data_IF_294875139056
#
_entry.id   IF_294875139056
#
_cell.length_a   1.000
_cell.length_b   1.000
_cell.length_c   1.000
_cell.angle_alpha   90.00
_cell.angle_beta   90.00
_cell.angle_gamma   90.00
#
_symmetry.space_group_name_H-M   'P 1'
#
loop_
_entity.id
_entity.type
_entity.pdbx_description
1 polymer ?
#
# COMPACT_ATOMS: atom_id res chain seq x y z
N UNK A 1 28.36 39.22 -22.84
CA UNK A 1 26.99 38.68 -21.63
C UNK A 1 26.52 39.71 -20.78
N UNK A 2 26.37 40.77 -20.64
CA UNK A 2 26.11 42.03 -20.05
C UNK A 2 25.40 43.15 -20.13
N UNK A 3 24.70 43.44 -20.93
CA UNK A 3 23.29 44.32 -21.33
C UNK A 3 22.11 44.11 -22.06
N UNK A 4 22.10 42.67 -21.41
CA UNK A 4 20.60 41.92 -21.78
C UNK A 4 19.92 42.37 -20.47
N UNK A 5 20.73 42.68 -19.36
CA UNK A 5 20.00 42.63 -17.98
C UNK A 5 19.28 43.62 -17.27
N UNK A 6 18.94 44.85 -18.09
CA UNK A 6 18.92 46.21 -18.18
C UNK A 6 17.31 46.35 -18.58
N UNK A 7 17.09 46.19 -19.19
CA UNK A 7 15.78 46.31 -20.41
C UNK A 7 14.38 45.80 -19.29
N UNK A 8 14.71 44.34 -18.38
CA UNK A 8 13.21 43.48 -18.25
C UNK A 8 13.47 44.03 -16.76
N UNK A 9 13.62 45.10 -15.97
CA UNK A 9 13.60 45.43 -14.67
C UNK A 9 12.86 46.88 -14.93
N UNK A 10 12.40 47.43 -15.76
CA UNK A 10 11.75 48.59 -15.99
C UNK A 10 9.97 48.50 -16.62
N UNK A 11 9.88 47.04 -16.92
CA UNK A 11 8.28 46.78 -17.47
C UNK A 11 7.26 46.04 -16.86
N UNK A 12 8.30 45.88 -15.41
CA UNK A 12 7.14 44.73 -14.37
C UNK A 12 6.86 46.23 -13.20
N UNK A 13 7.47 47.20 -13.19
CA UNK A 13 7.58 47.66 -11.88
C UNK A 13 5.91 49.15 -12.54
N UNK A 14 5.73 49.11 -13.72
CA UNK A 14 4.56 50.01 -14.39
C UNK A 14 3.39 49.14 -14.36
N UNK A 15 3.14 47.97 -14.26
CA UNK A 15 2.07 47.42 -14.10
C UNK A 15 1.43 46.64 -12.83
N UNK A 16 2.35 46.83 -11.71
CA UNK A 16 2.17 47.28 -10.35
C UNK A 16 1.30 48.23 -9.84
N UNK A 17 1.65 49.55 -10.16
CA UNK A 17 0.86 50.69 -10.08
C UNK A 17 -1.07 51.32 -10.66
N UNK A 18 -1.58 50.07 -11.47
CA UNK A 18 -2.08 50.26 -12.02
C UNK A 18 -3.53 49.44 -11.83
N UNK A 19 -3.45 48.44 -10.48
CA UNK A 19 -4.59 47.49 -10.02
C UNK A 19 -4.23 47.81 -8.97
N UNK A 20 -4.02 49.01 -8.17
CA UNK A 20 -4.51 49.70 -7.12
C UNK A 20 -4.98 50.54 -7.16
N UNK A 21 -6.17 51.35 -8.01
CA UNK A 21 -6.82 52.65 -7.55
C UNK A 21 -8.37 51.89 -8.56
N UNK A 22 -8.58 51.17 -8.35
CA UNK A 22 -10.05 50.40 -9.14
C UNK A 22 -11.53 50.02 -7.59
N UNK A 23 -10.53 49.84 -7.01
CA UNK A 23 -11.30 49.62 -5.16
C UNK A 23 -11.66 50.52 -4.60
N UNK A 24 -11.80 51.21 -4.63
CA UNK A 24 -12.11 52.84 -3.66
C UNK A 24 -13.38 53.86 -4.07
N UNK A 25 -14.29 52.78 -4.48
CA UNK A 25 -15.79 53.05 -4.89
C UNK A 25 -16.77 52.32 -4.80
N UNK A 26 -16.96 51.68 -3.62
CA UNK A 26 -18.52 51.27 -3.16
C UNK A 26 -18.96 51.31 -1.83
N UNK A 27 -18.41 52.49 -0.91
CA UNK A 27 -18.09 52.66 0.29
C UNK A 27 -19.77 53.35 0.29
N UNK A 28 -20.87 52.99 0.85
CA UNK A 28 -21.95 53.14 1.31
C UNK A 28 -22.82 52.35 1.23
N UNK A 29 -22.71 50.99 1.87
CA UNK A 29 -24.10 50.33 2.33
C UNK A 29 -24.18 50.42 3.68
N UNK A 30 -25.13 51.07 4.74
CA UNK A 30 -25.07 51.33 6.12
C UNK A 30 -25.32 49.52 6.54
N UNK A 31 -24.62 48.69 6.74
CA UNK A 31 -24.68 47.40 8.06
C UNK A 31 -24.93 48.13 9.12
N UNK A 32 -26.17 47.48 9.22
CA UNK A 32 -26.85 47.56 10.49
C UNK A 32 -26.29 46.46 11.28
N UNK A 33 -25.56 46.66 12.09
CA UNK A 33 -25.02 45.82 13.08
C UNK A 33 -26.30 45.76 14.07
N UNK A 34 -26.92 44.96 14.13
CA UNK A 34 -27.88 44.40 15.07
C UNK A 34 -26.96 43.53 16.17
N UNK A 35 -26.33 44.04 17.40
CA UNK A 35 -25.57 43.52 18.40
C UNK A 35 -26.99 42.54 19.16
N UNK A 36 -26.27 41.36 18.49
CA UNK A 36 -27.54 40.14 19.04
C UNK A 36 -26.75 39.92 20.53
N UNK A 37 -27.15 40.02 21.52
CA UNK A 37 -26.89 40.03 22.89
C UNK A 37 -27.32 38.51 23.18
N UNK A 38 -26.07 37.61 23.95
CA UNK A 38 -26.91 36.18 24.79
C UNK A 38 -27.38 36.32 25.25
N UNK A 39 -28.96 35.43 25.42
CA UNK A 39 -30.00 35.52 26.30
C UNK A 39 -29.20 33.87 27.33
N UNK A 40 -29.36 34.51 28.63
CA UNK A 40 -29.11 32.95 29.59
C UNK A 40 -30.15 31.74 29.12
N UNK A 41 -29.79 30.77 29.08
CA UNK A 41 -30.06 29.62 29.20
C UNK A 41 -31.80 29.02 28.39
N UNK A 42 -31.37 28.52 27.96
CA UNK A 42 -33.19 27.38 27.57
C UNK A 42 -32.96 26.58 26.58
N UNK A 43 -32.96 25.19 26.63
CA UNK A 43 -33.49 24.68 25.59
C UNK A 43 -34.39 24.66 24.77
N UNK A 44 -34.68 24.17 23.53
CA UNK A 44 -36.05 23.85 22.40
C UNK A 44 -35.24 23.58 21.37
N UNK A 45 -35.70 21.92 20.85
CA UNK A 45 -35.81 21.37 19.86
C UNK A 45 -37.15 21.37 19.47
N UNK A 46 -36.66 21.89 17.77
CA UNK A 46 -37.93 21.92 16.90
C UNK A 46 -37.16 21.93 15.44
N UNK A 47 -37.94 20.82 14.69
CA UNK A 47 -37.57 20.30 13.34
C UNK A 47 -37.80 21.21 12.45
N UNK A 48 -36.88 21.73 11.16
CA UNK A 48 -37.61 21.27 10.01
C UNK A 48 -36.38 21.45 8.93
N UNK A 49 -36.61 20.73 7.73
CA UNK A 49 -35.97 21.01 6.37
C UNK A 49 -35.46 22.58 6.32
N UNK A 50 -33.97 22.66 6.09
CA UNK A 50 -33.39 23.72 4.83
C UNK A 50 -31.90 23.19 4.87
N UNK A 51 -31.89 23.58 3.69
CA UNK A 51 -30.23 23.29 3.14
C UNK A 51 -29.78 24.29 3.59
N UNK A 52 -28.86 24.79 4.88
CA UNK A 52 -28.35 25.32 5.26
C UNK A 52 -26.67 25.09 5.28
N UNK A 53 -26.36 25.86 4.14
CA UNK A 53 -24.75 26.10 3.83
C UNK A 53 -24.01 26.83 5.25
N UNK A 54 -24.45 27.07 5.76
CA UNK A 54 -23.17 27.21 7.02
C UNK A 54 -23.81 26.43 8.35
N UNK A 55 -22.77 25.22 9.14
CA UNK A 55 -23.48 24.57 9.81
C UNK A 55 -23.59 25.80 11.28
N UNK A 56 -25.22 25.22 11.24
CA UNK A 56 -25.74 25.46 12.72
C UNK A 56 -25.17 24.80 13.84
N UNK A 57 -23.87 23.91 13.53
CA UNK A 57 -23.21 23.20 15.10
C UNK A 57 -22.12 23.86 15.15
N UNK A 58 -21.78 25.63 14.91
CA UNK A 58 -20.53 25.86 15.27
C UNK A 58 -20.59 26.61 16.79
N UNK A 59 -20.35 25.65 17.91
CA UNK A 59 -19.62 26.32 19.27
C UNK A 59 -18.75 26.80 19.26
N UNK A 60 -19.48 28.41 18.86
CA UNK A 60 -17.91 29.32 19.50
C UNK A 60 -17.75 29.51 21.07
N UNK A 61 -16.47 30.50 21.15
CA UNK A 61 -15.75 30.23 22.61
C UNK A 61 -14.79 31.58 22.45
N UNK A 62 -14.95 32.11 23.66
CA UNK A 62 -14.31 33.34 23.55
C UNK A 62 -12.78 33.07 24.25
N UNK A 63 -12.44 31.95 24.93
CA UNK A 63 -11.33 31.19 24.94
C UNK A 63 -10.23 31.11 23.97
N UNK A 64 -8.88 32.11 23.71
CA UNK A 64 -8.06 31.23 22.51
C UNK A 64 -7.46 30.04 23.54
N UNK A 65 -7.66 28.73 22.85
CA UNK A 65 -6.88 27.91 23.41
C UNK A 65 -6.87 27.45 21.66
N UNK A 66 -5.36 26.52 21.99
CA UNK A 66 -4.97 25.63 20.92
C UNK A 66 -5.25 24.34 21.15
N UNK A 67 -5.94 23.52 20.28
CA UNK A 67 -5.34 22.29 20.52
C UNK A 67 -4.01 21.61 20.21
N UNK A 68 -3.65 21.07 21.35
CA UNK A 68 -2.23 20.78 21.25
C UNK A 68 -1.88 19.41 21.76
N UNK A 69 -2.82 18.34 21.86
CA UNK A 69 -2.75 17.26 22.51
C UNK A 69 -3.67 16.33 21.96
N UNK A 70 -3.78 15.63 21.15
CA UNK A 70 -5.17 14.57 20.88
C UNK A 70 -4.84 13.18 21.79
N UNK A 71 -5.39 12.60 22.04
CA UNK A 71 -5.41 11.10 22.57
C UNK A 71 -4.85 10.10 21.36
N UNK A 72 -3.63 9.30 21.79
CA UNK A 72 -2.95 8.55 21.25
C UNK A 72 -3.84 7.25 21.21
N UNK A 73 -3.98 7.02 19.77
CA UNK A 73 -4.42 5.92 19.36
C UNK A 73 -3.76 4.49 19.89
N UNK A 74 -4.55 3.40 20.27
CA UNK A 74 -3.96 2.10 20.50
C UNK A 74 -3.92 1.70 19.80
N UNK A 75 -3.11 0.62 19.54
CA UNK A 75 -3.24 -0.14 18.72
C UNK A 75 -3.74 -2.00 19.05
N UNK A 76 -4.77 -1.99 18.61
CA UNK A 76 -5.38 -3.52 18.62
C UNK A 76 -5.27 -4.58 18.63
N UNK A 77 -5.13 -5.76 19.63
CA UNK A 77 -4.53 -6.73 19.45
C UNK A 77 -5.54 -7.82 20.37
N UNK A 78 -5.42 -9.09 19.70
CA UNK A 78 -6.29 -10.12 19.72
C UNK A 78 -5.47 -10.90 20.31
N UNK A 79 -4.61 -11.54 20.19
CA UNK A 79 -3.34 -12.54 20.70
C UNK A 79 -1.99 -11.98 21.53
N UNK A 80 -1.44 -12.38 22.35
CA UNK A 80 -0.44 -11.48 22.88
C UNK A 80 0.97 -12.63 22.38
N UNK A 81 2.07 -12.65 22.93
CA UNK A 81 3.30 -12.78 22.05
C UNK A 81 3.31 -14.89 22.03
N UNK A 82 2.87 -14.68 23.37
CA UNK A 82 2.54 -16.41 23.15
C UNK A 82 1.63 -16.68 22.43
N UNK A 83 0.97 -16.28 21.44
CA UNK A 83 -0.60 -17.28 20.91
C UNK A 83 -1.44 -17.08 21.63
N UNK A 84 -1.72 -16.68 22.54
CA UNK A 84 -2.85 -16.72 23.41
C UNK A 84 -3.73 -15.58 23.25
N UNK A 85 -4.98 -16.32 22.99
CA UNK A 85 -5.85 -14.97 23.44
C UNK A 85 -6.05 -14.25 23.88
N UNK A 86 -6.15 -12.81 23.94
CA UNK A 86 -6.58 -12.17 25.14
C UNK A 86 -7.95 -11.86 25.97
N UNK A 87 -8.74 -11.84 24.55
CA UNK A 87 -10.54 -11.87 25.12
C UNK A 87 -11.09 -12.88 24.10
N UNK A 88 -11.94 -13.81 24.25
CA UNK A 88 -12.26 -14.73 23.61
C UNK A 88 -13.47 -14.24 23.00
N UNK A 89 -13.96 -13.03 23.07
CA UNK A 89 -15.21 -12.23 21.93
C UNK A 89 -14.18 -11.93 20.46
N UNK A 90 -12.65 -11.68 20.88
CA UNK A 90 -12.01 -11.32 19.69
C UNK A 90 -11.23 -12.49 18.99
N UNK A 91 -11.53 -13.64 19.66
CA UNK A 91 -11.21 -15.08 18.36
C UNK A 91 -11.55 -14.68 17.58
N UNK A 92 -11.86 -15.06 16.08
CA UNK A 92 -12.35 -14.79 14.96
C UNK A 92 -12.86 -16.70 14.72
N UNK A 93 -12.33 -17.81 15.52
CA UNK A 93 -12.87 -18.81 15.87
C UNK A 93 -13.13 -19.51 14.04
N UNK A 94 -11.78 -18.98 13.33
CA UNK A 94 -11.77 -19.57 12.20
C UNK A 94 -11.48 -21.54 12.33
N UNK A 95 -12.08 -21.84 11.05
CA UNK A 95 -11.68 -23.57 10.72
C UNK A 95 -10.42 -24.02 10.95
N UNK A 96 -9.65 -25.17 11.20
CA UNK A 96 -8.58 -25.40 11.55
C UNK A 96 -7.61 -25.44 10.16
N UNK A 97 -8.37 -25.74 9.03
CA UNK A 97 -8.14 -25.33 7.64
C UNK A 97 -7.46 -24.29 7.36
N UNK A 98 -8.47 -23.14 7.65
CA UNK A 98 -8.20 -21.75 7.55
C UNK A 98 -7.18 -21.15 8.16
N UNK A 99 -6.88 -21.79 9.33
CA UNK A 99 -5.65 -21.41 10.33
C UNK A 99 -4.46 -22.23 9.58
N UNK A 100 -4.66 -23.12 9.49
CA UNK A 100 -3.00 -23.49 8.55
C UNK A 100 -2.67 -23.29 7.26
N UNK A 101 -4.28 -22.89 6.33
CA UNK A 101 -3.50 -22.26 5.18
C UNK A 101 -2.89 -20.91 5.89
N UNK A 102 -3.65 -19.87 6.51
CA UNK A 102 -2.69 -19.07 6.92
C UNK A 102 -1.07 -19.03 6.57
N UNK A 103 -1.20 -20.19 8.28
CA UNK A 103 0.61 -20.40 8.67
C UNK A 103 0.90 -20.55 7.43
N UNK A 104 0.56 -21.64 6.65
CA UNK A 104 1.42 -22.51 5.72
C UNK A 104 1.92 -21.14 4.42
N UNK A 105 1.03 -20.39 4.15
CA UNK A 105 1.29 -19.57 3.46
C UNK A 105 2.35 -18.43 3.67
N UNK A 106 2.05 -17.90 5.30
CA UNK A 106 3.23 -17.09 5.90
C UNK A 106 5.12 -18.04 5.89
N UNK A 107 4.68 -19.00 5.99
CA UNK A 107 6.03 -20.31 6.09
C UNK A 107 6.37 -20.08 4.23
N UNK A 108 5.31 -20.35 3.78
CA UNK A 108 5.68 -20.33 2.04
C UNK A 108 6.62 -18.95 1.44
N UNK A 109 5.89 -18.06 1.92
CA UNK A 109 6.89 -16.71 1.77
C UNK A 109 7.95 -15.86 1.96
N UNK A 110 8.17 -16.70 3.34
CA UNK A 110 9.35 -16.39 4.29
C UNK A 110 10.68 -16.93 3.59
N UNK A 111 10.18 -18.32 3.01
CA UNK A 111 10.84 -19.25 2.60
C UNK A 111 11.75 -18.64 1.01
N UNK A 112 10.24 -18.35 0.25
CA UNK A 112 10.57 -18.18 -1.00
C UNK A 112 11.89 -16.89 -0.72
N UNK A 113 11.19 -16.08 0.09
CA UNK A 113 12.18 -14.73 0.11
C UNK A 113 13.86 -14.89 0.68
N UNK A 114 14.10 -16.00 1.26
CA UNK A 114 15.46 -15.94 1.68
C UNK A 114 15.88 -16.73 0.40
N UNK A 115 15.29 -17.81 -0.18
CA UNK A 115 15.85 -18.08 -1.50
C UNK A 115 16.06 -17.53 -2.74
N UNK A 116 14.96 -16.53 -2.66
CA UNK A 116 15.03 -15.50 -3.62
C UNK A 116 15.96 -14.39 -3.59
N UNK A 117 16.28 -13.80 -2.32
CA UNK A 117 17.01 -12.68 -2.04
C UNK A 117 18.26 -13.33 -2.15
N UNK A 118 18.77 -14.73 -1.92
CA UNK A 118 20.17 -14.85 -2.36
C UNK A 118 20.40 -15.17 -3.62
N UNK A 119 19.16 -15.49 -4.08
CA UNK A 119 19.61 -15.57 -6.27
C UNK A 119 19.76 -14.41 -6.12
N UNK A 120 19.47 -13.54 -5.91
CA UNK A 120 19.90 -11.80 -6.06
C UNK A 120 21.22 -11.39 -5.73
N UNK A 121 21.69 -11.93 -4.77
CA UNK A 121 23.37 -11.88 -4.09
C UNK A 121 24.24 -12.70 -5.24
N UNK A 122 23.60 -13.82 -5.64
CA UNK A 122 24.37 -14.22 -6.77
C UNK A 122 24.50 -13.86 -8.01
N UNK A 123 23.38 -12.42 -8.31
CA UNK A 123 23.75 -11.95 -9.55
C UNK A 123 22.58 -12.35 -10.32
N UNK A 124 21.87 -13.73 -10.18
CA UNK A 124 20.52 -14.35 -11.07
C UNK A 124 19.18 -14.22 -11.21
N UNK A 125 19.29 -12.56 -9.95
CA UNK A 125 17.86 -11.81 -10.45
C UNK A 125 18.90 -10.23 -10.36
N UNK A 126 18.22 -9.27 -11.22
CA UNK A 126 18.33 -8.03 -10.89
C UNK A 126 18.06 -7.17 -9.48
N UNK A 127 17.22 -7.85 -8.72
CA UNK A 127 16.24 -7.27 -7.58
C UNK A 127 15.52 -8.33 -6.77
N UNK A 128 15.27 -7.69 -5.78
CA UNK A 128 14.46 -8.32 -4.70
C UNK A 128 14.33 -8.00 -3.36
N UNK A 129 13.31 -7.62 -2.63
CA UNK A 129 12.46 -7.17 -1.30
C UNK A 129 11.62 -8.13 -0.29
N UNK A 130 12.20 -8.28 0.50
CA UNK A 130 12.31 -9.93 1.60
C UNK A 130 10.83 -9.23 2.12
N UNK A 131 9.71 -9.85 2.74
CA UNK A 131 8.53 -9.44 3.20
C UNK A 131 8.71 -9.98 5.28
N UNK A 132 10.27 -9.55 5.75
CA UNK A 132 10.22 -10.00 6.86
C UNK A 132 9.74 -9.28 7.78
N UNK A 133 9.00 -9.69 8.88
CA UNK A 133 8.39 -9.21 9.66
C UNK A 133 7.02 -8.37 9.13
N UNK A 134 6.35 -8.40 7.97
CA UNK A 134 5.13 -8.10 7.41
C UNK A 134 4.28 -9.65 7.23
N UNK A 135 4.83 -10.39 7.55
CA UNK A 135 3.95 -11.86 6.93
C UNK A 135 2.74 -11.85 7.47
N UNK A 136 2.10 -11.69 8.55
CA UNK A 136 0.86 -11.83 9.98
C UNK A 136 0.18 -10.54 8.85
N UNK A 137 0.33 -10.07 7.77
CA UNK A 137 -0.55 -8.72 6.80
C UNK A 137 -1.19 -9.83 5.78
N UNK A 138 -1.16 -11.16 5.89
CA UNK A 138 -2.00 -12.73 5.21
C UNK A 138 -3.14 -12.26 5.88
N UNK A 139 -3.73 -12.42 7.11
CA UNK A 139 -4.63 -11.69 7.99
C UNK A 139 -5.90 -10.75 7.37
N UNK A 140 -4.84 -9.96 6.16
CA UNK A 140 -5.77 -8.97 5.52
C UNK A 140 -6.42 -9.84 4.31
N UNK A 141 -5.86 -10.28 3.75
CA UNK A 141 -6.10 -11.18 2.65
C UNK A 141 -7.29 -12.34 2.57
N UNK A 142 -6.87 -13.31 4.22
CA UNK A 142 -7.71 -13.90 4.38
C UNK A 142 -9.44 -13.10 5.16
N UNK A 143 -9.29 -11.84 5.17
CA UNK A 143 -10.50 -10.89 5.48
C UNK A 143 -11.52 -10.42 4.24
N UNK A 144 -10.63 -10.41 3.32
CA UNK A 144 -10.98 -10.12 1.51
C UNK A 144 -11.95 -11.54 0.98
N UNK A 145 -12.70 -10.89 -0.19
CA UNK A 145 -12.91 -11.74 -0.71
C UNK A 145 -12.70 -11.80 -1.93
N UNK A 146 -12.58 -12.56 -3.31
CA UNK A 146 -11.66 -13.15 -4.26
C UNK A 146 -11.88 -11.54 -5.19
N UNK A 147 -13.62 -10.91 -5.53
CA UNK A 147 -13.82 -10.29 -6.17
C UNK A 147 -13.18 -8.45 -5.24
N UNK A 148 -12.69 -8.63 -4.75
CA UNK A 148 -12.39 -7.09 -4.11
C UNK A 148 -10.74 -7.24 -4.64
N UNK A 149 -10.89 -5.98 -4.96
CA UNK A 149 -9.87 -5.21 -6.02
C UNK A 149 -8.52 -4.63 -5.06
N UNK A 150 -7.19 -5.46 -4.98
CA UNK A 150 -6.05 -5.03 -4.16
C UNK A 150 -5.03 -3.68 -5.00
N UNK A 151 -4.59 -3.12 -4.83
CA UNK A 151 -3.56 -1.86 -4.80
C UNK A 151 -2.60 -2.55 -3.66
N UNK A 152 -1.29 -2.58 -4.66
CA UNK A 152 0.19 -2.61 -3.76
C UNK A 152 1.03 -1.66 -3.97
N UNK A 153 1.91 -1.57 -3.18
CA UNK A 153 3.03 -0.84 -3.05
C UNK A 153 4.37 -1.68 -3.63
N UNK A 154 4.68 -2.71 -3.01
CA UNK A 154 5.65 -4.03 -3.61
C UNK A 154 6.10 -4.65 -2.21
N UNK A 155 5.48 -4.72 -1.47
CA UNK A 155 5.40 -5.67 -0.02
C UNK A 155 4.07 -6.43 0.02
N UNK A 156 3.57 -6.59 -1.07
CA UNK A 156 2.01 -7.32 -0.56
C UNK A 156 2.00 -8.88 -1.21
N UNK A 157 3.30 -9.00 -1.83
CA UNK A 157 3.31 -10.80 -1.85
C UNK A 157 2.78 -11.89 -1.16
N UNK A 158 2.63 -11.70 0.28
CA UNK A 158 1.60 -12.36 1.04
C UNK A 158 0.38 -12.40 0.48
N UNK A 159 -0.05 -11.33 -0.30
CA UNK A 159 -1.59 -10.87 -0.70
C UNK A 159 -1.70 -12.15 -1.78
N UNK A 160 -0.81 -11.66 -2.46
CA UNK A 160 -0.94 -13.06 -4.21
C UNK A 160 -0.62 -14.29 -3.35
N UNK A 161 0.55 -14.70 -2.87
CA UNK A 161 0.37 -16.12 -2.20
C UNK A 161 -0.49 -16.88 -1.74
N UNK A 162 -1.77 -15.71 -0.97
CA UNK A 162 -3.13 -15.98 -0.20
C UNK A 162 -3.97 -16.62 -1.23
N UNK A 163 -3.90 -15.66 -2.43
CA UNK A 163 -5.07 -15.86 -3.51
C UNK A 163 -4.31 -17.10 -4.27
N UNK A 164 -3.19 -17.78 -3.98
CA UNK A 164 -3.16 -18.57 -5.08
C UNK A 164 -2.12 -17.93 -6.50
N UNK A 165 -1.69 -17.65 -6.27
CA UNK A 165 -0.61 -17.21 -7.23
C UNK A 165 0.53 -17.96 -7.31
N UNK A 166 0.76 -18.78 -8.38
CA UNK A 166 1.74 -20.12 -8.29
C UNK A 166 3.81 -19.78 -8.08
N UNK A 167 4.05 -20.27 -7.58
CA UNK A 167 5.40 -20.06 -7.29
C UNK A 167 6.41 -19.59 -8.74
N UNK A 168 5.68 -20.77 -9.77
CA UNK A 168 6.17 -20.07 -11.25
C UNK A 168 5.76 -18.79 -11.59
N UNK A 169 4.68 -18.64 -11.58
CA UNK A 169 4.51 -16.97 -11.35
C UNK A 169 5.10 -15.65 -10.80
N UNK A 170 5.38 -15.78 -9.26
CA UNK A 170 6.27 -15.46 -8.60
C UNK A 170 8.07 -15.43 -9.57
N UNK A 171 8.74 -16.45 -9.72
CA UNK A 171 9.73 -16.91 -9.62
C UNK A 171 10.02 -16.02 -11.73
N UNK A 172 8.88 -16.74 -12.72
CA UNK A 172 9.14 -16.03 -13.77
C UNK A 172 9.24 -14.47 -13.22
N UNK A 173 8.62 -13.69 -12.87
CA UNK A 173 8.45 -12.38 -13.31
C UNK A 173 9.83 -11.60 -12.29
N UNK A 174 10.49 -12.59 -11.45
CA UNK A 174 11.66 -12.36 -10.97
C UNK A 174 12.81 -12.29 -12.27
N UNK A 175 12.71 -13.65 -12.83
CA UNK A 175 13.68 -13.93 -14.05
C UNK A 175 13.47 -12.75 -15.17
N UNK A 176 12.15 -12.70 -15.50
CA UNK A 176 11.97 -11.42 -16.01
C UNK A 176 11.99 -12.70 -17.82
N UNK A 177 11.14 -13.71 -17.66
CA UNK A 177 11.61 -14.61 -18.63
C UNK A 177 10.15 -14.88 -19.33
N UNK A 178 10.34 -15.92 -20.73
CA UNK A 178 9.08 -15.57 -21.35
C UNK A 178 7.52 -16.18 -20.40
N UNK A 179 7.44 -16.54 -19.40
CA UNK A 179 6.00 -16.57 -19.08
C UNK A 179 5.78 -15.54 -17.70
N UNK A 180 6.54 -14.88 -17.80
CA UNK A 180 5.92 -13.67 -17.16
C UNK A 180 5.03 -12.90 -17.47
N UNK A 181 4.02 -12.17 -16.75
CA UNK A 181 2.50 -11.74 -18.01
C UNK A 181 3.15 -10.11 -18.15
N UNK A 182 4.23 -9.95 -17.36
CA UNK A 182 4.65 -8.41 -17.37
C UNK A 182 5.62 -8.52 -18.39
N UNK A 183 5.77 -9.27 -19.43
CA UNK A 183 6.35 -9.41 -20.57
C UNK A 183 8.01 -9.34 -20.45
N UNK A 184 8.64 -9.27 -19.15
CA UNK A 184 9.82 -8.72 -18.38
C UNK A 184 10.26 -7.43 -18.52
N UNK A 185 9.22 -6.52 -18.50
CA UNK A 185 9.38 -4.98 -18.52
C UNK A 185 9.58 -4.08 -17.18
N UNK A 186 9.14 -4.73 -16.22
CA UNK A 186 9.23 -4.32 -15.16
C UNK A 186 10.55 -4.90 -13.98
N UNK A 187 10.69 -4.32 -13.14
CA UNK A 187 11.83 -4.87 -12.03
C UNK A 187 10.86 -6.08 -11.81
N UNK A 188 11.64 -6.69 -10.77
CA UNK A 188 11.45 -7.71 -9.93
C UNK A 188 11.04 -7.39 -8.62
N UNK A 189 9.72 -8.24 -8.37
CA UNK A 189 9.01 -7.83 -7.26
C UNK A 189 7.66 -6.96 -7.61
N UNK A 190 7.66 -6.49 -8.92
CA UNK A 190 6.30 -5.56 -9.57
C UNK A 190 5.46 -6.84 -10.23
N UNK A 191 4.98 -7.46 -9.23
CA UNK A 191 3.97 -8.11 -9.19
C UNK A 191 2.19 -7.82 -9.86
N UNK A 192 2.03 -8.80 -10.69
CA UNK A 192 0.52 -8.36 -11.40
C UNK A 192 -0.42 -9.55 -11.25
N UNK A 193 -1.62 -9.50 -11.19
CA UNK A 193 -2.77 -10.77 -11.72
C UNK A 193 -3.94 -10.25 -11.72
N UNK A 194 -4.56 -10.17 -13.28
CA UNK A 194 -5.53 -9.97 -13.69
C UNK A 194 -6.85 -11.00 -12.67
N UNK A 195 -6.27 -12.02 -12.58
CA UNK A 195 -6.93 -13.57 -12.55
C UNK A 195 -7.10 -13.19 -10.86
N UNK A 196 -6.34 -12.51 -9.80
CA UNK A 196 -6.27 -12.36 -8.68
C UNK A 196 -7.15 -11.29 -8.05
N UNK A 197 -7.52 -10.07 -8.95
CA UNK A 197 -7.64 -8.80 -8.51
C UNK A 197 -6.69 -7.98 -8.48
N UNK A 198 -5.45 -8.34 -8.35
CA UNK A 198 -3.87 -7.40 -8.19
C UNK A 198 -3.58 -6.39 -9.20
N UNK A 199 -4.05 -5.58 -8.61
CA UNK A 199 -3.23 -4.50 -9.62
C UNK A 199 -1.92 -4.30 -10.10
N UNK A 200 -1.22 -4.71 -10.81
CA UNK A 200 0.38 -4.63 -11.11
C UNK A 200 0.89 -3.21 -10.70
N UNK A 201 2.11 -3.69 -9.77
CA UNK A 201 2.88 -2.86 -8.73
C UNK A 201 3.44 -2.03 -9.99
N UNK A 202 3.75 -0.27 -9.27
CA UNK A 202 4.47 0.34 -9.59
C UNK A 202 5.60 0.81 -9.13
N UNK A 203 6.97 0.97 -9.37
CA UNK A 203 7.61 2.13 -8.54
C UNK A 203 7.28 3.09 -7.82
N UNK A 204 6.49 4.08 -8.65
CA UNK A 204 6.51 5.49 -7.86
C UNK A 204 5.32 5.44 -7.01
N UNK A 205 5.67 5.64 -5.49
CA UNK A 205 5.15 5.93 -4.43
C UNK A 205 3.74 6.54 -4.25
N UNK A 206 3.02 6.17 -3.34
CA UNK A 206 1.48 7.31 -3.42
C UNK A 206 0.50 6.59 -4.69
N UNK A 207 1.13 6.74 -5.93
CA UNK A 207 0.03 6.70 -7.05
C UNK A 207 -0.79 5.89 -6.69
N UNK A 208 -0.97 4.39 -6.76
CA UNK A 208 -2.02 3.55 -6.05
C UNK A 208 -3.12 4.17 -5.43
N UNK A 209 -3.14 5.16 -4.63
CA UNK A 209 -3.84 5.83 -3.40
C UNK A 209 -5.15 6.13 -4.32
N UNK A 210 -4.55 7.53 -4.61
CA UNK A 210 -6.28 7.84 -5.45
C UNK A 210 -6.51 6.85 -6.67
N UNK A 211 -6.10 5.94 -7.36
CA UNK A 211 -6.16 4.99 -8.33
C UNK A 211 -7.19 4.13 -7.71
N UNK A 212 -6.97 3.71 -6.31
CA UNK A 212 -7.85 2.84 -5.72
C UNK A 212 -9.00 3.23 -5.24
N UNK A 213 -8.95 4.56 -5.11
CA UNK A 213 -9.92 5.29 -4.28
C UNK A 213 -11.33 5.46 -5.63
N UNK A 214 -10.59 6.04 -7.00
CA UNK A 214 -10.97 5.76 -8.20
C UNK A 214 -12.06 4.63 -8.56
N UNK A 215 -11.24 3.29 -8.41
CA UNK A 215 -11.44 2.02 -8.68
C UNK A 215 -12.63 1.83 -7.66
N UNK A 216 -12.66 1.93 -6.49
CA UNK A 216 -13.46 1.76 -4.98
C UNK A 216 -14.93 2.75 -5.51
N UNK A 217 -14.63 4.11 -6.13
CA UNK A 217 -16.37 4.51 -6.74
C UNK A 217 -17.13 3.93 -7.87
N UNK A 218 -15.87 3.36 -8.85
CA UNK A 218 -16.42 2.35 -9.96
C UNK A 218 -17.42 1.53 -9.38
N UNK A 219 -16.91 0.57 -8.54
CA UNK A 219 -17.53 -0.52 -7.43
C UNK A 219 -18.58 -0.21 -6.98
N UNK A 220 -18.50 1.10 -6.45
CA UNK A 220 -19.78 1.72 -6.12
C UNK A 220 -21.29 2.01 -7.10
N UNK A 221 -20.70 2.72 -8.22
CA UNK A 221 -21.44 2.63 -9.07
C UNK A 221 -22.07 2.00 -9.91
N UNK A 222 -21.23 0.48 -10.00
CA UNK A 222 -21.75 -0.79 -10.75
C UNK A 222 -22.26 -1.45 -9.53
N UNK A 223 -22.96 -0.86 -8.51
CA UNK A 223 -23.54 -1.74 -7.77
C UNK A 223 -23.20 -2.88 -7.06
N UNK A 224 -21.60 -2.86 -7.60
CA UNK A 224 -20.68 -3.87 -7.05
C UNK A 224 -20.49 -4.48 -5.43
N UNK A 225 -20.94 -6.55 -5.04
CA UNK A 225 -20.52 -6.08 -3.35
C UNK A 225 -19.09 -6.55 -3.40
N UNK A 226 -18.27 -5.74 -3.98
CA UNK A 226 -17.02 -5.24 -3.41
C UNK A 226 -16.62 -4.22 -3.05
N UNK A 227 -15.07 -4.39 -2.58
CA UNK A 227 -14.25 -2.96 -1.86
C UNK A 227 -12.93 -3.08 -2.96
N UNK A 228 -12.29 -1.68 -2.87
CA UNK A 228 -10.80 -1.92 -3.07
C UNK A 228 -10.15 -1.55 -1.72
N UNK A 229 -9.14 -2.20 -1.52
CA UNK A 229 -8.03 -2.69 -0.72
C UNK A 229 -6.95 -1.87 -1.08
N UNK A 230 -6.10 -0.79 -0.73
CA UNK A 230 -4.78 -0.05 -0.99
C UNK A 230 -4.17 -0.45 0.26
N UNK A 231 -2.92 -1.02 0.05
CA UNK A 231 -1.60 -0.97 0.76
C UNK A 231 -0.58 0.13 0.38
N UNK A 232 -0.15 0.76 1.31
CA UNK A 232 1.38 1.42 1.70
C UNK A 232 2.12 1.86 2.83
N UNK A 233 3.28 1.58 2.66
CA UNK A 233 3.85 2.11 3.87
C UNK A 233 3.68 3.91 4.75
N UNK A 234 4.33 3.93 5.98
CA UNK A 234 4.09 4.98 6.54
C UNK A 234 4.96 6.09 6.09
N UNK A 235 5.84 5.88 5.07
CA UNK A 235 6.31 7.11 4.03
C UNK A 235 5.61 7.08 2.73
N UNK A 236 5.02 6.16 2.48
CA UNK A 236 4.28 7.01 1.10
C UNK A 236 3.35 7.21 0.96
N UNK A 237 2.48 7.41 2.69
CA UNK A 237 1.67 7.93 3.21
C UNK A 237 2.26 10.04 3.18
N UNK A 238 3.71 10.34 3.00
CA UNK A 238 4.13 11.51 3.27
C UNK A 238 3.62 12.25 1.86
N UNK A 239 3.14 11.42 0.86
CA UNK A 239 3.55 11.80 -0.68
C UNK A 239 2.23 12.66 -0.55
N UNK A 240 2.11 13.61 -1.78
CA UNK A 240 0.73 14.48 -2.06
C UNK A 240 -0.56 13.55 -2.36
N UNK A 241 -0.09 12.36 -3.15
CA UNK A 241 -1.43 11.53 -3.70
C UNK A 241 -2.12 10.82 -2.59
N UNK A 242 -1.28 10.25 -1.32
CA UNK A 242 -1.80 10.30 -0.12
C UNK A 242 -2.94 11.22 0.53
N UNK A 243 -2.75 12.28 0.48
CA UNK A 243 -3.99 13.52 0.94
C UNK A 243 -4.98 13.43 -0.41
N UNK A 244 -4.92 13.24 -1.61
CA UNK A 244 -5.72 13.44 -2.46
C UNK A 244 -6.72 12.37 -2.66
N UNK A 245 -6.20 10.90 -2.25
CA UNK A 245 -6.79 9.89 -2.69
C UNK A 245 -8.29 9.72 -1.14
N UNK A 246 -7.68 9.63 0.19
CA UNK A 246 -8.03 10.02 1.27
C UNK A 246 -9.44 11.00 0.91
N UNK A 247 -8.98 12.49 0.56
CA UNK A 247 -10.02 13.09 0.20
C UNK A 247 -11.21 12.78 -0.36
N UNK A 248 -10.71 12.04 -2.01
CA UNK A 248 -11.21 11.61 -2.37
C UNK A 248 -12.19 10.90 -2.28
N UNK A 249 -11.86 9.85 -1.62
CA UNK A 249 -12.79 8.60 -1.13
C UNK A 249 -13.54 8.93 -0.08
N UNK A 250 -13.49 9.84 1.08
CA UNK A 250 -14.15 10.80 1.66
C UNK A 250 -15.55 11.41 1.37
N UNK A 251 -15.05 12.33 0.18
CA UNK A 251 -16.40 13.34 -0.46
C UNK A 251 -16.95 12.78 -1.19
N UNK A 252 -16.28 11.51 -2.06
CA UNK A 252 -17.09 10.52 -3.20
C UNK A 252 -17.55 9.45 -2.11
N UNK A 253 -17.58 8.98 -1.33
CA UNK A 253 -18.12 7.79 -0.43
C UNK A 253 -17.74 6.90 -1.19
N UNK A 254 -16.29 6.53 -1.38
CA UNK A 254 -15.85 5.33 -2.19
C UNK A 254 -15.76 3.82 -0.61
N UNK A 255 -16.35 3.03 -1.71
CA UNK A 255 -15.82 1.72 -0.29
C UNK A 255 -14.43 0.97 -0.75
N UNK A 256 -13.71 1.97 -0.22
CA UNK A 256 -12.15 1.53 -0.24
C UNK A 256 -11.71 1.35 1.43
N UNK A 257 -10.69 0.48 1.46
CA UNK A 257 -9.66 0.14 2.68
C UNK A 257 -8.41 0.50 2.55
N UNK A 258 -7.97 1.66 2.82
CA UNK A 258 -6.77 1.78 3.47
C UNK A 258 -5.84 1.30 3.98
N UNK A 259 -4.91 0.54 3.83
CA UNK A 259 -4.14 0.10 4.36
C UNK A 259 -2.68 0.27 4.80
N UNK A 260 -2.32 0.99 5.69
CA UNK A 260 -0.87 1.39 6.00
C UNK A 260 -0.17 0.31 6.63
N UNK A 261 0.63 -0.15 6.29
CA UNK A 261 1.69 -0.82 6.88
C UNK A 261 3.01 0.20 7.43
N UNK A 262 3.11 0.41 8.73
CA UNK A 262 3.46 1.39 9.39
C UNK A 262 4.77 0.65 10.24
N UNK A 263 6.03 0.11 9.65
CA UNK A 263 6.89 -0.11 9.84
C UNK A 263 8.45 0.46 10.31
N UNK A 264 8.00 1.60 11.10
CA UNK A 264 8.88 2.62 11.34
C UNK A 264 9.81 3.08 9.98
N UNK A 265 10.28 3.10 9.60
CA UNK A 265 11.18 2.93 8.19
C UNK A 265 11.10 3.35 6.98
N UNK A 266 11.02 4.40 6.21
CA UNK A 266 10.99 4.56 4.88
C UNK A 266 12.86 4.56 4.34
N UNK A 267 13.23 3.40 3.74
CA UNK A 267 14.45 3.09 3.65
C UNK A 267 15.63 3.42 4.48
N UNK A 268 15.92 4.00 5.24
CA UNK A 268 16.69 5.00 5.88
C UNK A 268 16.46 6.29 7.01
N UNK A 269 15.34 6.54 6.51
CA UNK A 269 14.32 7.65 7.34
C UNK A 269 13.47 6.99 8.16
N UNK A 270 14.33 7.15 9.33
CA UNK A 270 12.76 6.76 10.72
C UNK A 270 11.64 7.43 10.83
N UNK A 271 10.42 6.82 11.34
CA UNK A 271 9.28 7.60 11.44
C UNK A 271 9.29 9.09 12.10
N UNK A 272 10.41 9.40 12.84
CA UNK A 272 10.25 10.71 13.99
C UNK A 272 10.97 11.61 12.69
N UNK A 273 11.31 11.54 11.71
CA UNK A 273 12.02 12.34 10.96
C UNK A 273 10.73 12.63 9.49
N UNK A 274 10.07 11.15 9.85
CA UNK A 274 8.44 10.84 8.21
C UNK A 274 7.58 11.80 9.10
N UNK A 275 6.97 12.14 10.21
CA UNK A 275 6.03 12.75 10.84
C UNK A 275 6.09 13.17 12.35
N UNK A 276 5.40 14.16 12.47
CA UNK A 276 5.47 14.53 14.05
C UNK A 276 4.14 14.05 14.63
N UNK A 277 3.22 13.78 13.80
CA UNK A 277 1.77 13.40 14.31
C UNK A 277 1.50 11.77 15.26
N UNK A 278 0.81 11.53 15.60
CA UNK A 278 0.42 10.52 15.84
C UNK A 278 0.24 9.07 14.57
N UNK A 279 1.15 8.61 14.16
CA UNK A 279 0.89 7.73 13.16
C UNK A 279 0.29 8.31 12.00
N UNK A 280 -0.01 7.54 11.54
CA UNK A 280 -0.82 7.95 10.11
C UNK A 280 -2.25 7.83 10.65
N UNK A 281 -2.51 6.61 11.75
CA UNK A 281 -4.19 6.26 11.97
C UNK A 281 -4.94 7.94 11.88
N UNK A 282 -4.18 8.40 13.19
CA UNK A 282 -5.03 9.59 13.22
C UNK A 282 -4.95 11.13 11.99
N UNK A 283 -4.93 10.83 10.65
CA UNK A 283 -4.94 11.16 9.94
C UNK A 283 -5.73 11.36 9.20
N UNK A 284 -6.36 10.18 9.57
CA UNK A 284 -7.94 9.54 8.79
C UNK A 284 -9.37 10.55 9.43
N UNK A 285 -9.38 10.89 10.81
CA UNK A 285 -9.96 11.23 10.94
C UNK A 285 -10.17 13.13 11.15
N UNK A 286 -9.05 13.30 10.54
CA UNK A 286 -9.36 14.95 9.30
C UNK A 286 -9.76 14.80 8.47
N UNK A 287 -10.08 13.12 7.71
CA UNK A 287 -10.71 13.29 6.54
C UNK A 287 -12.64 13.28 6.59
N UNK A 288 -12.82 12.49 8.17
CA UNK A 288 -13.65 12.08 8.11
C UNK A 288 -13.83 10.35 7.92
N UNK A 289 -13.00 10.04 7.99
CA UNK A 289 -12.37 8.83 7.69
C UNK A 289 -12.14 7.65 9.12
N UNK A 290 -13.34 6.48 9.19
CA UNK A 290 -13.10 5.60 10.15
C UNK A 290 -11.88 4.80 10.18
N UNK A 291 -11.07 5.01 11.00
CA UNK A 291 -9.86 4.69 11.81
C UNK A 291 -9.80 3.93 12.63
N UNK A 292 -8.84 3.22 12.61
CA UNK A 292 -8.08 1.71 13.75
C UNK A 292 -6.65 1.64 13.09
N UNK A 293 -6.09 1.46 14.96
CA UNK A 293 -4.80 0.81 14.55
C UNK A 293 -4.87 -0.56 15.24
N UNK A 294 -3.76 -1.32 14.62
CA UNK A 294 -3.53 -2.52 14.63
C UNK A 294 -2.23 -3.38 15.11
N UNK A 295 -2.78 -3.79 16.01
CA UNK A 295 -1.06 -4.76 15.97
C UNK A 295 -0.46 -5.54 14.42
N UNK A 296 0.62 -5.36 14.08
CA UNK A 296 0.76 -6.06 13.04
C UNK A 296 1.90 -6.96 12.55
N UNK A 297 1.95 -7.69 13.89
CA UNK A 297 1.99 -8.68 14.07
C UNK A 297 1.37 -9.97 14.50
N UNK A 298 -0.02 -8.92 14.61
CA UNK A 298 -1.28 -9.88 15.03
C UNK A 298 -2.38 -10.42 13.95
N UNK A 299 -2.16 -11.43 13.61
CA UNK A 299 -3.16 -12.01 12.35
C UNK A 299 -4.71 -11.30 12.60
N UNK A 300 -4.84 -12.35 13.65
CA UNK A 300 -6.14 -11.69 14.02
C UNK A 300 -6.79 -10.69 13.85
N UNK A 301 -5.92 -9.62 14.76
CA UNK A 301 -6.08 -8.68 14.59
C UNK A 301 -6.09 -7.78 13.53
N UNK A 302 -5.48 -7.71 12.62
CA UNK A 302 -5.21 -7.85 11.39
C UNK A 302 -6.50 -8.46 10.36
N UNK A 303 -7.22 -9.71 10.96
CA UNK A 303 -8.13 -10.37 10.15
C UNK A 303 -9.57 -9.58 10.57
N UNK A 304 -9.43 -9.55 11.80
CA UNK A 304 -10.51 -9.12 12.49
C UNK A 304 -10.97 -7.25 12.02
N UNK A 305 -9.73 -6.88 11.61
CA UNK A 305 -10.22 -5.65 11.93
C UNK A 305 -10.06 -5.08 10.35
N UNK A 306 -9.38 -5.65 9.04
CA UNK A 306 -9.65 -5.91 7.69
C UNK A 306 -11.00 -6.16 7.60
N UNK A 307 -11.58 -7.72 7.78
CA UNK A 307 -13.25 -7.58 8.02
C UNK A 307 -14.11 -6.98 8.26
N UNK A 308 -14.18 -6.30 9.48
CA UNK A 308 -14.98 -5.22 9.72
C UNK A 308 -14.90 -4.01 8.90
N UNK A 309 -13.72 -4.04 8.06
CA UNK A 309 -13.70 -2.63 7.29
C UNK A 309 -14.03 -3.01 5.89
N UNK A 310 -13.94 -4.02 5.78
CA UNK A 310 -14.72 -4.58 4.62
C UNK A 310 -15.88 -4.34 4.44
N UNK A 311 -16.37 -4.83 5.67
CA UNK A 311 -17.99 -5.13 5.63
C UNK A 311 -18.38 -3.52 5.72
N UNK A 312 -17.94 -2.24 6.30
CA UNK A 312 -18.04 -0.98 6.61
C UNK A 312 -18.20 -0.40 5.94
N UNK A 313 -17.20 -0.90 4.32
CA UNK A 313 -16.83 -0.08 3.29
C UNK A 313 -18.17 -0.31 2.36
N UNK A 314 -18.18 -1.58 1.97
CA UNK A 314 -19.25 -2.54 1.60
C UNK A 314 -20.70 -1.54 1.44
N UNK A 315 -21.30 -1.49 3.06
CA UNK A 315 -22.27 -1.63 3.34
C UNK A 315 -22.93 0.10 3.91
N UNK A 316 -21.76 0.96 4.11
CA UNK A 316 -22.17 2.13 4.23
C UNK A 316 -21.48 2.95 3.27
N UNK A 317 -20.86 2.56 2.24
CA UNK A 317 -19.93 2.72 1.22
C UNK A 317 -19.57 3.96 1.56
N UNK A 318 -18.20 4.17 2.47
CA UNK A 318 -17.48 4.76 3.07
C UNK A 318 -16.11 4.21 2.98
N UNK A 319 -15.12 5.10 2.92
CA UNK A 319 -13.56 4.73 3.02
C UNK A 319 -13.33 4.50 4.72
N UNK A 320 -11.79 3.30 5.12
CA UNK A 320 -11.56 2.65 5.77
C UNK A 320 -10.59 3.13 6.09
N UNK A 321 -9.68 3.46 6.95
CA UNK A 321 -8.06 3.40 7.48
C UNK A 321 -8.23 2.34 8.58
N UNK A 322 -6.89 1.49 8.28
CA UNK A 322 -6.43 0.66 9.13
C UNK A 322 -4.40 1.14 8.84
N UNK A 323 -4.55 1.50 10.51
CA UNK A 323 -2.67 1.21 10.78
C UNK A 323 -2.73 0.45 11.08
N UNK A 324 -1.49 -0.30 10.59
CA UNK A 324 -0.74 -1.59 11.20
C UNK A 324 0.77 -1.46 11.24
N UNK A 325 0.93 -1.60 13.00
CA UNK A 325 2.49 -1.36 13.47
C UNK A 325 2.79 -2.45 13.46
N UNK A 326 4.00 -2.66 12.72
CA UNK A 326 4.75 -3.87 12.37
C UNK A 326 5.86 -3.12 12.44
N UNK A 327 7.26 -3.94 12.26
CA UNK A 327 8.63 -3.73 12.18
C UNK A 327 9.62 -4.38 10.98
N UNK A 328 9.86 -3.59 10.45
CA UNK A 328 11.14 -4.34 9.28
C UNK A 328 12.54 -4.84 9.03
N UNK A 329 11.81 -6.10 9.55
CA UNK A 329 13.02 -7.20 10.09
C UNK A 329 14.46 -7.21 9.15
N UNK A 330 13.94 -7.67 7.65
CA UNK A 330 14.98 -7.26 6.62
C UNK A 330 15.66 -5.97 6.36
N UNK A 331 16.61 -5.68 5.05
CA UNK A 331 16.98 -4.23 4.85
C UNK A 331 15.75 -3.89 3.76
N UNK A 332 15.64 -2.95 3.23
CA UNK A 332 14.98 -2.06 2.53
C UNK A 332 14.56 -3.00 1.09
N UNK A 333 15.91 -3.65 0.82
CA UNK A 333 15.77 -4.08 -0.56
C UNK A 333 17.11 -4.20 -0.85
N UNK A 334 17.26 -5.68 -1.52
CA UNK A 334 18.95 -6.04 -2.06
C UNK A 334 19.59 -4.94 -2.05
N UNK A 335 19.30 -3.31 -2.48
CA UNK A 335 20.50 -2.27 -2.72
C UNK A 335 20.48 -1.47 -1.64
N UNK A 336 20.03 -2.38 -0.54
CA UNK A 336 20.14 -1.32 0.90
C UNK A 336 20.78 -2.29 1.79
N UNK A 337 21.62 -1.24 2.78
CA UNK A 337 22.32 -2.04 4.36
C UNK A 337 21.75 -1.70 5.06
N UNK A 338 20.73 -2.18 5.87
CA UNK A 338 20.32 -1.22 7.09
C UNK A 338 20.96 -1.44 8.47
N UNK A 339 22.06 -1.86 8.48
CA UNK A 339 23.08 -1.98 9.13
C UNK A 339 23.56 -0.65 9.87
N UNK A 340 24.00 0.13 8.72
CA UNK A 340 24.22 1.68 8.60
C UNK A 340 23.27 2.74 9.41
N UNK A 341 22.06 2.19 9.89
CA UNK A 341 20.85 3.47 10.04
C UNK A 341 20.52 2.93 10.86
N UNK A 342 20.38 1.64 11.25
CA UNK A 342 19.65 1.07 12.52
C UNK A 342 20.34 -0.04 13.64
N UNK A 343 19.97 -0.02 14.74
CA UNK A 343 20.47 -0.83 15.49
C UNK A 343 20.52 -2.10 15.31
N UNK A 344 21.04 -3.06 15.37
CA UNK A 344 21.07 -4.63 15.47
C UNK A 344 20.92 -5.17 16.27
N UNK A 345 21.54 -4.84 17.19
CA UNK A 345 20.64 -5.45 18.95
C UNK A 345 18.63 -5.24 18.51
N UNK A 346 18.47 -3.92 18.51
CA UNK A 346 16.79 -3.91 18.37
C UNK A 346 16.06 -4.59 17.27
N UNK A 347 17.29 -4.67 16.26
CA UNK A 347 16.41 -5.76 14.87
C UNK A 347 16.01 -7.24 15.68
N UNK A 348 17.12 -7.51 16.44
CA UNK A 348 17.63 -9.12 16.62
C UNK A 348 16.25 -9.27 17.62
N UNK A 349 16.31 -8.44 18.47
CA UNK A 349 15.15 -8.26 19.85
C UNK A 349 13.77 -8.58 19.41
N UNK A 350 13.48 -7.23 18.38
CA UNK A 350 12.56 -7.75 17.38
C UNK A 350 12.03 -8.66 16.63
N UNK A 351 12.89 -9.48 16.18
CA UNK A 351 12.83 -10.48 15.42
C UNK A 351 12.72 -12.13 16.66
N UNK A 352 12.85 -11.95 17.80
CA UNK A 352 13.13 -12.78 18.56
C UNK A 352 11.73 -12.88 19.05
N UNK A 353 11.25 -11.63 19.93
CA UNK A 353 10.29 -11.69 21.09
C UNK A 353 8.91 -11.07 20.12
N UNK A 354 8.45 -10.69 19.21
CA UNK A 354 7.45 -10.02 18.38
C UNK A 354 7.03 -10.36 16.93
N UNK A 355 7.60 -11.66 16.16
CA UNK A 355 7.50 -12.61 15.27
C UNK A 355 6.05 -12.89 14.93
N UNK A 356 5.69 -12.54 13.71
CA UNK A 356 4.49 -12.90 13.49
C UNK A 356 4.26 -14.39 13.60
N UNK A 357 5.13 -15.00 12.41
CA UNK A 357 5.49 -16.12 12.62
C UNK A 357 5.85 -17.19 13.64
N UNK A 358 5.98 -16.75 14.76
CA UNK A 358 6.56 -17.53 15.40
C UNK A 358 4.82 -17.32 16.92
N UNK A 359 4.18 -16.00 16.90
CA UNK A 359 3.40 -16.11 17.18
C UNK A 359 2.18 -17.31 17.18
N UNK A 360 1.65 -17.17 15.61
CA UNK A 360 0.67 -17.96 14.71
C UNK A 360 0.82 -19.07 14.96
N UNK A 361 2.29 -19.66 15.23
CA UNK A 361 2.85 -21.35 15.51
C UNK A 361 2.62 -21.53 17.15
N UNK A 362 2.86 -20.79 17.77
CA UNK A 362 2.19 -21.30 19.35
C UNK A 362 0.68 -21.23 19.74
N UNK A 363 0.00 -20.40 18.86
CA UNK A 363 -1.69 -20.27 18.85
C UNK A 363 -2.14 -21.79 18.25
N UNK A 364 -0.88 -21.89 17.13
CA UNK A 364 -1.96 -23.40 16.99
C UNK A 364 -0.96 -24.54 17.16
N UNK A 365 0.51 -24.27 17.93
CA UNK A 365 0.38 -25.77 19.29
C UNK A 365 -0.35 -25.60 20.41
N UNK A 366 -1.01 -24.69 21.28
CA UNK A 366 -2.02 -24.31 22.28
C UNK A 366 -3.01 -25.02 21.95
N UNK A 367 -3.40 -24.96 19.90
CA UNK A 367 -4.69 -26.06 19.75
C UNK A 367 -4.75 -27.23 19.42
N UNK A 368 -3.47 -27.79 19.51
CA UNK A 368 -2.59 -28.86 19.14
C UNK A 368 -2.99 -29.39 17.66
N UNK A 369 -2.77 -28.38 16.93
CA UNK A 369 -3.27 -28.38 15.59
C UNK A 369 -1.86 -28.21 14.01
N UNK A 370 -0.46 -27.81 14.83
CA UNK A 370 0.79 -28.17 14.29
C UNK A 370 1.82 -28.19 15.13
N UNK A 371 2.71 -29.28 14.44
CA UNK A 371 4.09 -29.42 15.26
C UNK A 371 5.38 -29.75 15.13
N UNK A 372 5.81 -29.70 15.64
CA UNK A 372 7.83 -29.73 14.78
C UNK A 372 7.92 -30.87 13.53
N UNK A 373 7.68 -31.54 13.84
CA UNK A 373 7.76 -32.91 12.62
C UNK A 373 7.13 -32.13 11.46
N UNK A 374 5.35 -31.28 11.51
CA UNK A 374 4.63 -30.97 10.45
C UNK A 374 5.76 -30.01 9.73
N UNK A 375 6.23 -29.12 10.51
CA UNK A 375 6.79 -27.57 10.55
C UNK A 375 7.75 -28.41 9.90
N UNK A 376 8.53 -29.31 9.56
CA UNK A 376 10.22 -29.27 8.93
C UNK A 376 9.53 -30.20 7.80
N UNK A 377 8.78 -31.05 7.55
CA UNK A 377 8.12 -31.34 6.71
C UNK A 377 7.34 -31.04 5.77
N UNK A 378 7.22 -29.49 6.27
CA UNK A 378 6.23 -28.29 5.06
C UNK A 378 7.41 -27.43 4.70
N UNK A 379 8.57 -27.47 5.43
CA UNK A 379 9.54 -26.57 5.08
C UNK A 379 10.39 -27.06 3.52
N UNK A 380 10.72 -28.57 4.29
CA UNK A 380 11.52 -29.06 3.03
C UNK A 380 10.59 -29.08 2.07
N UNK A 381 9.24 -29.70 2.09
CA UNK A 381 8.46 -29.45 0.88
C UNK A 381 8.50 -28.20 -0.07
N UNK A 382 8.80 -27.01 0.84
CA UNK A 382 8.16 -25.76 0.52
C UNK A 382 9.51 -25.42 -0.53
N UNK A 383 10.52 -25.70 0.09
CA UNK A 383 11.76 -25.43 -0.01
C UNK A 383 12.61 -26.32 -1.42
N UNK A 384 12.12 -27.24 -1.55
CA UNK A 384 11.83 -28.16 -2.79
C UNK A 384 11.05 -27.77 -3.91
N UNK A 385 9.92 -27.66 -3.51
CA UNK A 385 8.88 -26.92 -5.08
C UNK A 385 9.54 -25.64 -5.02
N UNK A 386 9.99 -24.62 -4.64
CA UNK A 386 10.76 -23.71 -4.98
C UNK A 386 11.98 -23.24 -5.84
N UNK A 387 12.66 -24.19 -5.50
CA UNK A 387 13.52 -24.65 -6.28
C UNK A 387 13.34 -25.72 -7.44
N UNK A 388 12.33 -26.30 -7.98
CA UNK A 388 11.79 -26.87 -9.10
C UNK A 388 11.66 -25.97 -9.69
N UNK A 389 10.71 -24.49 -9.34
CA UNK A 389 10.20 -23.40 -9.90
C UNK A 389 11.57 -22.91 -10.57
N UNK A 390 12.41 -22.62 -9.67
CA UNK A 390 13.55 -21.77 -9.56
C UNK A 390 14.17 -22.00 -10.51
N UNK A 391 15.12 -23.40 -11.17
CA UNK A 391 15.94 -24.13 -11.75
C UNK A 391 15.06 -24.35 -13.32
N UNK A 392 13.55 -24.22 -13.29
CA UNK A 392 13.01 -24.55 -14.77
C UNK A 392 12.62 -22.84 -15.15
N UNK A 393 12.48 -21.87 -14.45
CA UNK A 393 12.53 -20.53 -14.84
C UNK A 393 14.06 -20.24 -15.38
N UNK A 394 15.48 -20.35 -14.88
CA UNK A 394 16.70 -19.97 -15.06
C UNK A 394 17.12 -20.82 -16.29
N UNK A 395 16.42 -21.23 -16.71
CA UNK A 395 16.95 -22.40 -17.96
C UNK A 395 15.73 -21.55 -19.32
N UNK A 396 14.75 -20.49 -19.04
CA UNK A 396 13.84 -20.19 -20.07
C UNK A 396 14.70 -19.03 -20.75
N UNK A 397 14.08 -18.89 -21.85
CA UNK A 397 14.11 -17.76 -22.42
C UNK A 397 13.86 -16.19 -22.08
N UNK A 398 14.13 -15.17 -22.62
CA UNK A 398 13.83 -14.23 -22.10
C UNK A 398 12.40 -14.25 -22.77
N UNK A 399 11.76 -12.63 -22.62
CA UNK A 399 10.76 -12.56 -23.89
C UNK A 399 10.90 -12.08 -24.54
N UNK A 400 10.32 -12.27 -25.94
CA UNK A 400 10.98 -12.10 -27.34
C UNK A 400 11.06 -10.35 -27.06
N UNK A 401 12.16 -9.78 -27.87
CA UNK A 401 12.88 -8.82 -28.23
C UNK A 401 11.44 -7.83 -28.63
N UNK A 402 10.40 -8.34 -29.53
CA UNK A 402 9.30 -7.56 -30.18
C UNK A 402 8.54 -6.99 -29.10
N UNK A 403 8.64 -7.37 -28.32
CA UNK A 403 7.23 -7.42 -26.57
C UNK A 403 8.03 -5.89 -26.22
N UNK A 404 9.07 -5.56 -26.40
CA UNK A 404 9.33 -3.63 -26.02
C UNK A 404 8.76 -2.55 -26.78
N UNK A 405 8.33 -3.38 -28.02
CA UNK A 405 7.27 -2.37 -28.59
C UNK A 405 5.54 -2.38 -28.27
N UNK A 406 5.37 -3.67 -28.07
CA UNK A 406 3.89 -3.81 -27.86
C UNK A 406 2.97 -3.13 -26.39
N UNK A 407 1.66 -3.44 -26.29
CA UNK A 407 1.32 -2.39 -25.04
C UNK A 407 1.87 -1.29 -24.55
N UNK A 408 2.56 -0.93 -25.34
CA UNK A 408 2.51 0.74 -25.42
C UNK A 408 0.92 1.41 -25.24
N UNK A 409 0.38 1.13 -26.76
CA UNK A 409 -1.25 1.30 -27.14
C UNK A 409 -1.44 -0.01 -27.09
N UNK A 410 -3.05 -0.10 -27.41
CA UNK A 410 -3.53 -1.37 -27.84
C UNK A 410 -3.75 -1.91 -28.95
N UNK A 411 -3.22 -1.04 -29.83
CA UNK A 411 -3.01 -1.26 -31.33
C UNK A 411 -1.55 -0.89 -31.63
N UNK A 412 -0.30 -1.52 -32.11
CA UNK A 412 1.05 -0.36 -32.78
C UNK A 412 0.76 0.60 -33.46
N UNK A 413 1.17 1.90 -32.80
CA UNK A 413 1.13 2.70 -34.06
C UNK A 413 2.47 2.51 -35.19
N UNK A 414 1.86 3.54 -36.53
CA UNK A 414 2.48 3.38 -37.70
C UNK A 414 4.39 3.75 -37.02
N UNK A 415 4.90 4.61 -36.16
CA UNK A 415 5.96 4.82 -35.80
C UNK A 415 6.19 4.08 -34.52
N UNK A 416 5.74 3.42 -34.24
CA UNK A 416 6.22 2.04 -33.58
C UNK A 416 7.00 0.60 -34.29
N UNK A 417 5.97 0.62 -35.32
CA UNK A 417 5.83 -0.41 -36.51
C UNK A 417 7.59 -0.14 -37.06
N UNK A 418 7.89 1.13 -37.68
CA UNK A 418 8.87 1.36 -37.88
C UNK A 418 10.11 1.18 -36.88
N UNK A 419 9.92 1.93 -35.61
CA UNK A 419 11.18 1.55 -34.96
C UNK A 419 11.21 0.33 -34.44
N UNK A 420 9.98 -0.47 -34.49
CA UNK A 420 11.03 -2.22 -34.71
C UNK A 420 11.39 -2.69 -35.39
N UNK A 421 10.99 -2.21 -36.96
CA UNK A 421 11.61 -2.70 -38.26
C UNK A 421 13.38 -2.18 -38.09
N UNK A 422 13.00 -0.99 -37.66
CA UNK A 422 14.70 -0.63 -37.79
C UNK A 422 15.86 -1.39 -36.82
N UNK A 423 14.73 -1.79 -35.25
CA UNK A 423 15.78 -2.57 -34.54
C UNK A 423 16.30 -4.12 -35.21
N UNK A 424 14.76 -4.24 -35.94
CA UNK A 424 15.45 -5.61 -36.46
C UNK A 424 16.29 -5.83 -37.46
N UNK A 425 16.40 -4.76 -38.50
CA UNK A 425 17.65 -4.10 -39.38
C UNK A 425 19.18 -3.87 -38.51
N UNK A 426 18.84 -3.38 -37.38
CA UNK A 426 19.98 -3.09 -36.64
C UNK A 426 20.54 -4.88 -36.30
N UNK A 427 19.98 -5.30 -35.40
CA UNK A 427 20.24 -6.74 -35.33
C UNK A 427 20.50 -7.71 -36.32
N UNK A 428 20.36 -7.48 -37.77
CA UNK A 428 20.48 -8.26 -38.58
C UNK A 428 22.27 -7.96 -38.70
N UNK A 429 22.18 -6.27 -38.91
CA UNK A 429 23.21 -5.78 -39.41
C UNK A 429 24.54 -6.39 -38.01
N UNK A 430 24.23 -6.03 -37.32
CA UNK A 430 25.09 -5.84 -36.31
C UNK A 430 24.63 -7.53 -35.12
N UNK A 431 24.91 -8.76 -35.37
CA UNK A 431 24.65 -9.51 -34.71
C UNK A 431 25.80 -9.94 -33.51
N UNK A 432 26.95 -9.49 -33.91
CA UNK A 432 27.96 -9.45 -32.47
C UNK A 432 27.35 -8.73 -31.51
N UNK A 433 26.72 -7.62 -31.53
CA UNK A 433 25.89 -6.44 -30.80
C UNK A 433 25.01 -6.59 -30.25
N UNK A 434 24.26 -7.24 -30.52
CA UNK A 434 23.00 -8.16 -30.22
C UNK A 434 22.44 -9.48 -29.95
N UNK A 435 23.14 -10.38 -29.21
CA UNK A 435 22.90 -11.77 -28.67
C UNK A 435 21.80 -11.70 -28.67
N UNK A 436 20.72 -12.64 -29.31
CA UNK A 436 19.09 -12.57 -29.19
C UNK A 436 18.83 -14.39 -28.96
N UNK A 437 20.38 -15.23 -28.84
CA UNK A 437 19.76 -16.37 -28.55
C UNK A 437 19.15 -16.57 -27.27
N UNK A 438 19.34 -16.09 -26.51
CA UNK A 438 18.52 -16.10 -24.89
C UNK A 438 17.14 -15.75 -24.97
N UNK A 439 16.68 -15.15 -26.01
CA UNK A 439 15.67 -14.83 -26.37
C UNK A 439 14.29 -15.74 -27.41
N UNK A 440 13.28 -15.29 -26.74
CA UNK A 440 11.82 -16.16 -26.92
C UNK A 440 11.68 -15.70 -28.36
N UNK A 441 11.63 -16.32 -30.00
CA UNK A 441 11.14 -16.11 -31.33
C UNK A 441 9.75 -14.97 -31.21
N UNK A 442 8.88 -15.33 -30.17
CA UNK A 442 7.36 -14.90 -30.59
C UNK A 442 6.57 -15.18 -29.66
#
# INVERSE_FOLDING_TARGET
MLRARFLLRNSVVQQQKRLFAVSSKLSNLAASTSVVEPKPDGNVITSSSDARTWSATDNFTNTMQFIQKQQTLQAYRVMDHTGTVLNADHDPNLPKEEVLKCYKDMLLLHTMDGILYDAQRQGRISFYMTHYGEEAMIGSAAALSPEDIVFGQYREAFMLVYRGFSLDEFVNQCFSNELDYGKGRQMPIHYGSKKLNFQTISSPLGTQIPQASGAAYALKMSGANACSLCFFGEGAASEGDFHAGLNMAATLKSPVIFFCRNNGFAISTPSTEQYKGDGIASRGIGYGIDTIRVDGNDIWAIYNATKAAREMAIKEQKPVLIEAMTYRIGHHSTSDDSTKYRDRKEVEERAQFDNPLTRLRRYLENKNWWSQDEEDAYRKKVKKDIMTSFTAAEKRKKPAVKHLFTDVYDELPPNLIKQQQELNELIKKYPEYYNTDDYASS
#
